data_IF_713414117127
#
_entry.id   IF_713414117127
#
_cell.length_a   1.000
_cell.length_b   1.000
_cell.length_c   1.000
_cell.angle_alpha   90.00
_cell.angle_beta   90.00
_cell.angle_gamma   90.00
#
_symmetry.space_group_name_H-M   'P 1'
#
loop_
_entity.id
_entity.type
_entity.pdbx_description
1 polymer ?
#
# COMPACT_ATOMS: atom_id res chain seq x y z
N UNK A 1 -5.39 13.35 9.30
CA UNK A 1 -6.77 13.69 8.50
C UNK A 1 -7.14 15.03 8.90
N UNK A 2 -6.79 15.63 10.12
CA UNK A 2 -7.61 16.61 10.80
C UNK A 2 -6.96 18.17 10.29
N UNK A 3 -5.78 17.73 10.31
CA UNK A 3 -4.89 18.62 9.70
C UNK A 3 -5.01 19.51 7.81
N UNK A 4 -5.94 17.89 7.49
CA UNK A 4 -6.34 17.62 5.96
C UNK A 4 -7.62 18.65 5.99
N UNK A 5 -8.22 19.01 6.46
CA UNK A 5 -9.85 19.79 7.05
C UNK A 5 -10.84 18.23 7.11
N UNK A 6 -10.55 17.25 7.24
CA UNK A 6 -11.38 16.07 7.32
C UNK A 6 -11.86 16.05 8.69
N UNK A 7 -12.70 17.05 9.26
CA UNK A 7 -12.94 17.12 10.57
C UNK A 7 -14.60 16.28 10.87
N UNK A 8 -14.88 15.69 9.78
CA UNK A 8 -16.63 15.31 10.50
C UNK A 8 -16.36 13.74 9.42
N UNK A 9 -17.25 13.51 9.76
CA UNK A 9 -18.07 11.98 8.66
C UNK A 9 -17.95 12.30 7.94
N UNK A 10 -18.35 13.52 7.31
CA UNK A 10 -19.19 13.71 6.14
C UNK A 10 -17.74 14.34 5.27
N UNK A 11 -16.73 14.58 5.41
CA UNK A 11 -15.62 15.38 5.01
C UNK A 11 -14.45 13.45 5.24
N UNK A 12 -15.32 12.41 4.51
CA UNK A 12 -14.18 11.38 4.20
C UNK A 12 -14.06 10.98 3.06
N UNK A 13 -12.63 10.57 2.60
CA UNK A 13 -12.39 10.49 0.89
C UNK A 13 -12.89 9.30 0.87
N UNK A 14 -13.55 8.24 1.37
CA UNK A 14 -14.50 7.15 1.03
C UNK A 14 -15.86 7.40 2.03
N UNK A 15 -16.42 6.49 1.70
CA UNK A 15 -17.81 6.45 2.77
C UNK A 15 -17.44 5.54 4.20
N UNK A 16 -18.48 5.82 5.15
CA UNK A 16 -17.59 4.54 6.22
C UNK A 16 -17.91 3.49 6.03
N UNK A 17 -18.95 3.05 4.92
CA UNK A 17 -19.68 1.80 4.53
C UNK A 17 -19.31 1.34 3.51
N UNK A 18 -17.66 1.89 2.98
CA UNK A 18 -17.06 1.76 1.84
C UNK A 18 -16.93 -0.03 1.70
N UNK A 19 -16.99 -0.58 0.88
CA UNK A 19 -16.66 -2.27 0.72
C UNK A 19 -15.70 -1.97 -0.14
N UNK A 20 -14.35 -3.15 0.66
CA UNK A 20 -13.20 -3.77 -0.36
C UNK A 20 -13.16 -4.49 -0.57
N UNK A 21 -14.10 -5.19 -1.16
CA UNK A 21 -15.04 -6.90 -1.66
C UNK A 21 -13.97 -7.35 -2.62
N UNK A 22 -13.75 -6.42 -3.55
CA UNK A 22 -12.95 -7.11 -4.96
C UNK A 22 -11.69 -6.32 -5.11
N UNK A 23 -11.44 -6.87 -6.81
CA UNK A 23 -9.95 -5.72 -7.33
C UNK A 23 -10.62 -4.07 -7.40
N UNK A 24 -11.49 -4.21 -8.06
CA UNK A 24 -12.44 -2.86 -8.60
C UNK A 24 -12.05 -2.38 -7.56
N UNK A 25 -13.25 -2.30 -6.48
CA UNK A 25 -13.48 -1.82 -5.19
C UNK A 25 -12.20 -1.02 -4.34
N UNK A 26 -11.46 -2.27 -4.40
CA UNK A 26 -10.18 -1.76 -3.79
C UNK A 26 -8.91 -0.66 -4.47
N UNK A 27 -9.01 -0.92 -5.51
CA UNK A 27 -8.57 0.07 -6.57
C UNK A 27 -9.10 1.66 -6.82
N UNK A 28 -10.22 1.53 -7.01
CA UNK A 28 -11.04 2.73 -6.65
C UNK A 28 -11.08 3.31 -5.16
N UNK A 29 -10.92 2.81 -4.36
CA UNK A 29 -10.35 3.06 -2.92
C UNK A 29 -9.37 3.89 -2.53
N UNK A 30 -8.28 2.87 -3.30
CA UNK A 30 -6.73 3.23 -2.76
C UNK A 30 -6.71 4.66 -4.00
N UNK A 31 -6.96 4.38 -4.91
CA UNK A 31 -6.71 6.05 -5.90
C UNK A 31 -7.14 6.93 -5.62
N UNK A 32 -9.01 6.97 -4.39
CA UNK A 32 -9.19 7.95 -4.12
C UNK A 32 -8.59 8.46 -2.93
N UNK A 33 -7.75 7.92 -2.05
CA UNK A 33 -7.09 7.85 -0.83
C UNK A 33 -5.69 8.27 -1.16
N UNK A 34 -5.32 7.12 -2.11
CA UNK A 34 -3.68 7.97 -2.73
C UNK A 34 -3.83 9.39 -2.97
N UNK A 35 -4.93 10.18 -4.24
CA UNK A 35 -5.12 11.25 -4.32
C UNK A 35 -5.24 12.39 -3.62
N UNK A 36 -5.80 12.36 -2.67
CA UNK A 36 -6.09 13.40 -1.38
C UNK A 36 -5.08 13.10 -0.40
N UNK A 37 -4.33 12.13 0.00
CA UNK A 37 -2.80 12.13 0.95
C UNK A 37 -1.64 12.32 0.25
N UNK A 38 -1.59 12.51 -1.28
CA UNK A 38 -0.04 12.70 -1.99
C UNK A 38 -0.28 14.17 -1.81
N UNK A 39 -0.38 14.84 -1.84
CA UNK A 39 0.05 16.30 -1.62
C UNK A 39 1.14 16.51 -0.24
N UNK A 40 0.56 15.67 0.71
CA UNK A 40 0.84 15.33 2.44
C UNK A 40 2.10 14.77 2.87
N UNK A 41 1.87 13.47 1.75
CA UNK A 41 2.99 12.58 1.75
C UNK A 41 4.25 12.79 1.04
N UNK A 42 5.48 12.72 2.12
CA UNK A 42 6.90 12.90 2.04
C UNK A 42 7.48 11.19 1.62
N UNK A 43 7.10 10.31 1.94
CA UNK A 43 7.54 9.01 1.63
C UNK A 43 6.28 7.61 1.93
N UNK A 44 6.51 6.92 1.37
CA UNK A 44 5.50 5.72 1.83
C UNK A 44 6.10 4.28 1.44
N UNK A 45 5.50 3.22 2.45
CA UNK A 45 5.49 2.03 2.71
C UNK A 45 5.18 1.22 2.32
N UNK A 46 5.74 0.12 1.13
CA UNK A 46 4.69 -0.96 0.56
C UNK A 46 4.57 -2.28 1.31
N UNK A 47 3.98 -2.90 0.98
CA UNK A 47 3.86 -3.99 2.25
C UNK A 47 2.75 -5.28 1.53
N UNK A 48 2.86 -6.31 1.22
CA UNK A 48 1.94 -7.10 1.00
C UNK A 48 0.63 -7.19 2.48
N UNK A 49 -0.42 -8.11 2.12
CA UNK A 49 -1.51 -8.16 3.02
C UNK A 49 -2.12 -8.78 2.38
N UNK A 50 -2.68 -10.33 3.45
CA UNK A 50 -3.79 -10.74 2.78
C UNK A 50 -5.10 -10.76 3.51
N UNK A 51 -5.39 -9.64 3.93
CA UNK A 51 -6.50 -9.36 4.45
C UNK A 51 -7.27 -9.66 5.40
N UNK A 52 -6.25 -10.66 6.06
CA UNK A 52 -6.52 -11.75 7.67
C UNK A 52 -6.57 -10.56 9.01
N UNK A 53 -7.49 -10.25 9.46
CA UNK A 53 -7.18 -9.77 10.62
C UNK A 53 -7.24 -10.77 11.92
N UNK A 54 -6.12 -11.13 12.95
CA UNK A 54 -6.11 -11.76 14.05
C UNK A 54 -6.52 -11.46 15.13
N UNK A 55 -7.30 -11.01 15.90
CA UNK A 55 -7.25 -10.69 17.56
C UNK A 55 -7.95 -9.20 17.53
N UNK A 56 -7.27 -8.19 18.52
CA UNK A 56 -7.82 -6.98 19.05
C UNK A 56 -6.62 -6.18 19.12
N UNK A 57 -5.66 -6.13 19.00
CA UNK A 57 -4.11 -5.29 18.64
C UNK A 57 -4.60 -4.66 17.53
N UNK A 58 -3.86 -3.70 17.57
CA UNK A 58 -4.06 -2.70 16.73
C UNK A 58 -2.94 -3.40 15.15
N UNK A 59 -2.21 -3.74 15.19
CA UNK A 59 -1.88 -4.63 13.91
C UNK A 59 -2.75 -6.02 13.53
N UNK A 60 -3.06 -6.46 14.39
CA UNK A 60 -4.08 -7.66 14.20
C UNK A 60 -5.58 -7.16 13.49
N UNK A 61 -6.27 -6.14 13.72
CA UNK A 61 -7.26 -5.63 13.37
C UNK A 61 -7.11 -4.80 11.67
N UNK A 62 -5.93 -4.36 11.32
CA UNK A 62 -5.57 -4.19 10.06
C UNK A 62 -4.95 -5.11 9.30
N UNK A 63 -5.12 -6.16 9.47
CA UNK A 63 -4.35 -7.23 9.19
C UNK A 63 -2.99 -7.55 8.87
N UNK A 64 -2.12 -8.36 8.78
CA UNK A 64 -0.81 -8.81 8.80
C UNK A 64 -0.14 -9.00 7.09
N UNK A 65 1.21 -7.92 7.43
CA UNK A 65 2.16 -8.05 6.51
C UNK A 65 2.47 -9.59 5.88
N UNK A 66 2.22 -10.03 4.87
CA UNK A 66 2.55 -10.86 4.29
C UNK A 66 4.10 -10.94 3.30
N UNK A 67 4.43 -12.34 2.59
CA UNK A 67 5.57 -12.40 1.80
C UNK A 67 5.16 -11.78 0.83
N UNK A 68 5.85 -11.48 -0.48
CA UNK A 68 5.78 -10.16 -1.17
C UNK A 68 4.97 -11.08 -2.39
N UNK A 69 5.11 -12.62 -2.44
CA UNK A 69 4.87 -13.56 -3.06
C UNK A 69 3.41 -14.24 -2.54
N UNK A 70 3.28 -14.16 -1.61
CA UNK A 70 2.02 -14.59 -0.88
C UNK A 70 0.88 -14.78 -2.05
N UNK A 71 0.80 -16.27 -1.75
CA UNK A 71 -0.83 -16.62 -3.10
C UNK A 71 -2.40 -15.59 -2.49
N UNK A 72 -2.38 -15.37 -1.25
CA UNK A 72 -3.58 -14.95 -0.67
C UNK A 72 -3.26 -13.36 -0.87
N UNK A 73 -2.17 -12.74 -0.84
CA UNK A 73 -1.68 -11.22 -1.29
C UNK A 73 -3.02 -10.74 -1.83
N UNK A 74 -3.63 -9.64 -1.37
CA UNK A 74 -4.72 -8.82 -1.92
C UNK A 74 -4.03 -7.37 -2.66
N UNK A 75 -2.90 -7.17 -2.65
CA UNK A 75 -2.18 -6.04 -3.54
C UNK A 75 -1.70 -6.38 -4.88
N UNK A 76 -2.10 -6.26 -6.15
CA UNK A 76 -0.55 -5.61 -6.87
C UNK A 76 -0.04 -5.02 -6.37
N UNK A 77 1.02 -4.66 -6.11
CA UNK A 77 2.07 -4.18 -5.32
C UNK A 77 2.20 -3.42 -6.74
N UNK A 78 2.21 -3.41 -7.47
CA UNK A 78 3.05 -2.86 -8.64
C UNK A 78 2.49 -1.68 -9.03
N UNK A 79 1.22 -2.10 -9.52
CA UNK A 79 -0.26 -1.30 -9.65
C UNK A 79 -0.32 -0.14 -8.20
N UNK A 80 -0.24 -0.76 -7.41
CA UNK A 80 -1.05 -0.32 -6.35
C UNK A 80 -0.14 0.87 -5.86
N UNK A 81 1.21 0.53 -5.59
CA UNK A 81 2.37 1.72 -4.91
C UNK A 81 2.12 2.64 -6.62
N UNK A 82 1.88 2.03 -7.74
CA UNK A 82 1.60 3.41 -8.70
C UNK A 82 0.73 4.30 -8.57
N UNK A 83 -0.26 4.56 -7.89
CA UNK A 83 -1.09 5.41 -7.67
C UNK A 83 -0.43 6.42 -6.50
N UNK A 84 0.22 6.47 -5.41
CA UNK A 84 1.09 7.37 -4.94
C UNK A 84 2.12 7.89 -6.11
N UNK A 85 2.86 7.24 -7.03
CA UNK A 85 3.43 7.71 -8.28
C UNK A 85 3.10 8.39 -9.12
N UNK A 86 1.86 8.25 -9.49
CA UNK A 86 1.25 8.91 -11.09
C UNK A 86 -0.65 9.47 -10.67
N UNK A 87 -0.45 10.11 -11.14
CA UNK A 87 -2.16 10.76 -11.13
C UNK A 87 -2.90 10.20 -11.85
N UNK A 88 -3.99 10.48 -11.91
CA UNK A 88 -5.51 9.91 -13.06
C UNK A 88 -4.68 10.57 -14.41
N UNK A 89 -3.86 11.34 -14.92
CA UNK A 89 -3.39 10.61 -16.34
C UNK A 89 -2.29 10.72 -16.62
N UNK A 90 -1.43 9.71 -15.84
CA UNK A 90 -0.64 8.94 -15.67
C UNK A 90 0.74 9.42 -15.80
N UNK A 91 0.36 11.09 -14.98
CA UNK A 91 2.13 11.68 -14.95
C UNK A 91 2.45 11.54 -13.53
N UNK A 92 3.76 11.71 -13.41
CA UNK A 92 4.78 11.66 -12.22
C UNK A 92 4.56 12.76 -11.20
N UNK A 93 3.73 12.71 -9.80
CA UNK A 93 2.83 13.82 -9.49
C UNK A 93 3.98 13.83 -8.22
N UNK A 94 4.60 13.33 -7.70
CA UNK A 94 5.77 14.08 -6.98
C UNK A 94 6.83 13.14 -6.98
N UNK A 95 8.11 13.96 -7.06
CA UNK A 95 10.03 13.22 -7.02
C UNK A 95 9.92 12.50 -5.51
N UNK A 96 8.90 11.32 -5.47
CA UNK A 96 9.34 10.71 -3.96
C UNK A 96 10.96 9.64 -4.64
N UNK A 97 11.57 10.12 -3.07
CA UNK A 97 13.44 9.65 -3.11
C UNK A 97 13.25 8.58 -2.90
N UNK A 98 12.61 7.62 -2.42
CA UNK A 98 12.43 6.56 -1.88
C UNK A 98 11.25 6.13 -1.26
N UNK A 99 10.98 4.49 -1.64
CA UNK A 99 10.05 3.49 -1.28
C UNK A 99 10.55 2.71 -0.63
N UNK A 100 9.93 2.33 0.74
CA UNK A 100 10.06 1.32 1.88
C UNK A 100 9.26 0.37 1.20
N UNK A 101 10.19 -0.97 1.14
CA UNK A 101 9.13 -2.56 1.97
C UNK A 101 9.19 -2.49 3.38
N UNK A 102 7.68 -2.73 4.18
CA UNK A 102 7.33 -2.88 5.35
C UNK A 102 7.11 -4.26 5.44
N UNK A 103 8.10 -5.17 6.09
CA UNK A 103 7.91 -6.25 6.60
C UNK A 103 7.79 -6.46 8.13
N UNK A 104 7.91 -5.44 8.64
CA UNK A 104 8.05 -5.74 10.23
C UNK A 104 7.02 -6.31 11.27
N UNK A 105 6.33 -7.34 10.50
CA UNK A 105 5.45 -8.00 11.14
C UNK A 105 6.10 -10.09 10.16
N UNK A 106 6.69 -9.91 9.76
CA UNK A 106 7.57 -11.21 9.28
C UNK A 106 8.64 -11.81 10.54
N UNK A 107 7.97 -13.27 11.03
CA UNK A 107 8.68 -13.80 11.74
C UNK A 107 10.45 -13.73 11.30
N UNK A 108 11.04 -14.11 12.45
CA UNK A 108 12.75 -13.82 12.35
C UNK A 108 13.35 -15.00 11.02
N UNK A 109 12.44 -16.09 11.23
CA UNK A 109 12.94 -17.60 10.32
C UNK A 109 12.52 -16.71 9.06
N UNK A 110 11.64 -15.94 8.89
CA UNK A 110 10.97 -15.65 7.26
C UNK A 110 12.54 -14.82 6.99
N UNK A 111 12.78 -13.73 7.87
CA UNK A 111 14.14 -12.72 7.55
C UNK A 111 15.28 -13.37 7.56
N UNK A 112 15.73 -14.49 8.01
CA UNK A 112 16.86 -14.73 7.83
C UNK A 112 16.92 -15.37 6.23
N UNK A 113 15.74 -15.94 5.46
CA UNK A 113 15.94 -16.44 4.32
C UNK A 113 16.18 -15.39 3.30
N UNK A 114 17.58 -15.73 2.57
CA UNK A 114 17.52 -15.25 1.67
C UNK A 114 16.57 -15.17 0.06
N UNK A 115 15.87 -15.89 0.09
CA UNK A 115 14.44 -15.54 -0.68
C UNK A 115 13.45 -14.83 -0.22
N UNK A 116 13.26 -14.25 0.68
CA UNK A 116 12.39 -13.23 1.41
C UNK A 116 13.23 -11.88 0.39
N UNK A 117 14.32 -11.63 0.77
CA UNK A 117 14.85 -10.33 0.70
C UNK A 117 14.80 -10.11 -1.31
N UNK A 118 14.71 -11.59 -1.96
CA UNK A 118 14.73 -11.89 -3.44
C UNK A 118 13.70 -11.52 -3.64
N UNK A 119 12.39 -11.90 -3.39
CA UNK A 119 11.55 -11.74 -3.77
C UNK A 119 10.78 -10.33 -3.46
N UNK A 120 11.54 -9.29 -2.35
CA UNK A 120 10.99 -7.97 -1.87
C UNK A 120 11.97 -7.38 -3.26
N UNK A 121 12.72 -7.09 -2.96
CA UNK A 121 14.02 -6.70 -4.19
C UNK A 121 13.23 -7.00 -5.56
N UNK A 122 12.78 -8.47 -5.72
CA UNK A 122 11.83 -8.27 -7.30
C UNK A 122 11.02 -7.64 -7.17
N UNK A 123 9.74 -7.39 -5.88
CA UNK A 123 8.58 -6.77 -6.38
C UNK A 123 9.14 -5.35 -6.21
N UNK A 124 10.43 -4.92 -5.51
CA UNK A 124 10.24 -3.35 -5.84
C UNK A 124 11.11 -2.87 -6.81
N UNK A 125 11.52 -3.36 -8.05
CA UNK A 125 12.12 -3.39 -9.07
C UNK A 125 11.06 -3.46 -10.27
N UNK A 126 9.77 -3.79 -9.82
CA UNK A 126 8.28 -4.30 -10.72
C UNK A 126 7.39 -3.25 -10.08
N UNK A 127 7.66 -2.32 -9.18
CA UNK A 127 7.80 -1.20 -9.01
C UNK A 127 7.96 -0.26 -9.67
N UNK A 128 9.37 -0.15 -9.76
CA UNK A 128 10.24 0.64 -10.68
C UNK A 128 10.05 0.85 -12.13
N UNK A 129 10.06 -0.38 -12.76
CA UNK A 129 10.04 -0.35 -14.05
C UNK A 129 8.46 -0.27 -14.35
N UNK A 130 8.00 -0.77 -13.74
CA UNK A 130 5.93 -0.33 -14.17
C UNK A 130 5.22 1.28 -13.88
N UNK A 131 6.22 1.50 -13.34
CA UNK A 131 5.92 2.86 -13.19
C UNK A 131 6.38 3.89 -13.86
N UNK A 132 7.91 3.35 -14.32
CA UNK A 132 8.97 4.43 -15.12
C UNK A 132 9.73 5.34 -13.90
N UNK A 133 9.34 5.02 -12.49
CA UNK A 133 10.32 5.72 -11.54
C UNK A 133 11.50 5.14 -11.46
N UNK A 134 12.37 6.74 -11.32
CA UNK A 134 13.72 6.66 -11.68
C UNK A 134 14.47 7.26 -10.22
#
# INVERSE_FOLDING_TARGET
>A
LYLLGYNSPEDRILPADYQWNDRETLTEGLKKLTAALRPWTIDFHVAQNDGTAYGSGSHDKTGRHCQATDPNGKLDIAIDAGHWLRNENGELTKAFKHICWDGCMFPNAVLEQQKTWNDILAAMIKVRSLNSWS
#
